data_IF_456305675064
#
_entry.id   IF_456305675064
#
_cell.length_a   1.000
_cell.length_b   1.000
_cell.length_c   1.000
_cell.angle_alpha   90.00
_cell.angle_beta   90.00
_cell.angle_gamma   90.00
#
_symmetry.space_group_name_H-M   'P 1'
#
loop_
_entity.id
_entity.type
_entity.pdbx_description
1 polymer ?
#
# COMPACT_ATOMS: atom_id res chain seq x y z
N UNK A 1 20.47 3.84 41.19
CA UNK A 1 19.14 4.96 40.37
C UNK A 1 19.18 5.35 38.97
N UNK A 2 20.28 6.31 38.81
CA UNK A 2 20.42 7.24 37.79
C UNK A 2 20.39 6.13 36.58
N UNK A 3 20.98 4.99 36.27
CA UNK A 3 20.84 4.23 35.23
C UNK A 3 19.42 3.54 35.10
N UNK A 4 18.71 3.59 35.88
CA UNK A 4 17.36 2.84 35.66
C UNK A 4 16.52 4.10 35.21
N UNK A 5 16.30 5.14 35.91
CA UNK A 5 15.99 6.15 35.01
C UNK A 5 15.99 6.58 33.74
N UNK A 6 17.33 6.61 33.37
CA UNK A 6 18.04 6.71 31.74
C UNK A 6 17.59 5.46 31.32
N UNK A 7 17.38 4.47 31.32
CA UNK A 7 16.53 3.22 30.81
C UNK A 7 15.66 3.41 30.62
N UNK A 8 14.68 3.68 31.36
CA UNK A 8 13.20 4.27 31.60
C UNK A 8 12.76 4.88 30.60
N UNK A 9 14.07 6.12 30.68
CA UNK A 9 13.49 7.57 29.86
C UNK A 9 13.57 7.11 28.02
N UNK A 10 14.55 6.34 28.15
CA UNK A 10 14.91 5.37 26.70
C UNK A 10 13.84 4.87 26.02
N UNK A 11 13.32 3.79 27.12
CA UNK A 11 12.23 2.75 26.25
C UNK A 11 11.08 3.70 26.51
N UNK A 12 10.47 4.72 27.27
CA UNK A 12 9.27 5.64 27.20
C UNK A 12 9.76 6.15 25.66
N UNK A 13 10.83 6.84 24.99
CA UNK A 13 11.21 7.73 23.74
C UNK A 13 10.97 6.47 22.81
N UNK A 14 11.35 5.29 22.99
CA UNK A 14 11.58 4.35 21.79
C UNK A 14 10.13 4.00 21.23
N UNK A 15 8.89 3.42 22.59
CA UNK A 15 7.82 3.33 22.28
C UNK A 15 6.72 4.58 22.06
N UNK A 16 6.95 5.82 22.33
CA UNK A 16 6.55 7.10 21.59
C UNK A 16 6.91 7.19 20.24
N UNK A 17 7.70 6.74 19.84
CA UNK A 17 8.77 6.61 18.04
C UNK A 17 7.99 5.52 17.25
N UNK A 18 7.46 4.08 17.69
CA UNK A 18 7.29 3.23 17.54
C UNK A 18 5.62 3.80 17.22
N UNK A 19 4.57 4.33 17.87
CA UNK A 19 3.57 4.54 18.81
C UNK A 19 2.89 5.66 17.42
N UNK A 20 4.44 6.49 16.99
CA UNK A 20 4.17 7.50 16.49
C UNK A 20 4.68 7.27 14.61
N UNK A 21 5.39 6.08 14.44
CA UNK A 21 5.53 5.42 13.27
C UNK A 21 4.46 4.63 12.19
N UNK A 22 3.65 3.61 13.36
CA UNK A 22 2.42 3.30 12.86
C UNK A 22 1.30 4.46 13.34
N UNK A 23 1.19 5.22 13.60
CA UNK A 23 -0.12 6.21 13.43
C UNK A 23 0.70 6.97 12.17
N UNK A 24 2.14 7.42 11.73
CA UNK A 24 2.02 7.66 10.48
C UNK A 24 1.69 7.28 9.00
N UNK A 25 1.95 5.58 9.15
CA UNK A 25 1.65 4.71 8.17
C UNK A 25 0.20 4.33 8.28
N UNK A 26 -0.67 5.23 9.37
CA UNK A 26 -2.21 4.85 9.43
C UNK A 26 -2.53 2.76 9.08
N UNK A 27 -1.90 2.52 10.27
CA UNK A 27 -2.09 0.80 10.71
C UNK A 27 -3.46 0.54 10.56
N UNK A 28 -4.35 0.94 10.56
CA UNK A 28 -5.29 0.25 10.04
C UNK A 28 -6.25 0.13 8.86
N UNK A 29 -6.25 1.91 8.20
CA UNK A 29 -6.01 1.54 6.64
C UNK A 29 -4.78 0.45 6.03
N UNK A 30 -4.15 0.22 6.15
CA UNK A 30 -3.03 -0.98 5.57
C UNK A 30 -3.93 -2.27 6.57
N UNK A 31 -3.92 -2.20 7.21
CA UNK A 31 -4.79 -3.56 7.63
C UNK A 31 -5.94 -3.73 6.74
N UNK A 32 -7.09 -3.04 6.65
CA UNK A 32 -7.90 -3.31 5.91
C UNK A 32 -7.44 -3.24 4.34
N UNK A 33 -6.33 -2.76 3.72
CA UNK A 33 -6.08 -2.89 2.63
C UNK A 33 -5.59 -4.33 2.51
N UNK A 34 -4.89 -5.08 3.79
CA UNK A 34 -4.28 -6.21 3.47
C UNK A 34 -5.62 -7.71 3.97
N UNK A 35 -6.69 -7.10 4.50
CA UNK A 35 -7.73 -8.14 4.94
C UNK A 35 -8.82 -8.12 3.04
N UNK A 36 -8.62 -7.10 2.42
CA UNK A 36 -9.14 -7.03 1.01
C UNK A 36 -8.45 -8.21 0.11
N UNK A 37 -7.16 -7.76 0.43
CA UNK A 37 -6.25 -8.62 -0.52
C UNK A 37 -6.52 -10.34 -0.15
N UNK A 38 -6.75 -10.21 1.06
CA UNK A 38 -6.41 -12.00 1.97
C UNK A 38 -7.90 -12.47 1.78
N UNK A 39 -9.07 -11.87 1.43
CA UNK A 39 -10.16 -12.25 1.27
C UNK A 39 -10.56 -12.21 -0.43
N UNK A 40 -9.58 -11.86 -1.11
CA UNK A 40 -9.99 -12.13 -2.36
C UNK A 40 -9.71 -13.32 -3.15
N UNK A 41 -8.19 -13.52 -2.02
CA UNK A 41 -7.11 -14.50 -2.66
C UNK A 41 -8.12 -15.83 -1.65
N UNK A 42 -8.51 -15.84 -0.49
CA UNK A 42 -9.23 -16.68 -0.36
C UNK A 42 -10.62 -17.58 -0.36
N UNK A 43 -11.49 -16.49 -0.84
CA UNK A 43 -12.59 -16.48 -1.06
C UNK A 43 -12.97 -16.40 -2.27
N UNK A 44 -12.42 -15.74 -3.45
CA UNK A 44 -12.55 -15.68 -4.80
C UNK A 44 -11.59 -17.25 -5.59
N UNK A 45 -9.89 -16.26 -5.59
CA UNK A 45 -9.02 -17.12 -6.41
C UNK A 45 -9.05 -18.55 -6.03
N UNK A 46 -9.01 -19.08 -4.75
CA UNK A 46 -8.65 -20.61 -4.28
C UNK A 46 -10.00 -21.00 -4.77
N UNK A 47 -10.98 -20.77 -4.26
CA UNK A 47 -12.55 -21.57 -4.62
C UNK A 47 -12.41 -21.87 -6.60
N UNK A 48 -12.01 -20.91 -7.41
CA UNK A 48 -12.37 -20.96 -8.40
C UNK A 48 -10.52 -21.81 -9.40
N UNK A 49 -10.08 -22.18 -8.21
CA UNK A 49 -8.43 -22.82 -9.30
C UNK A 49 -7.66 -23.75 -8.09
N UNK A 50 -8.87 -24.79 -7.18
CA UNK A 50 -8.38 -25.54 -5.94
C UNK A 50 -7.75 -26.40 -6.86
N UNK A 51 -7.88 -26.74 -7.99
CA UNK A 51 -7.32 -28.23 -8.25
C UNK A 51 -5.58 -27.61 -8.74
N UNK A 52 -5.57 -26.54 -9.45
CA UNK A 52 -4.46 -25.81 -10.18
C UNK A 52 -3.81 -25.07 -9.82
N UNK A 53 -3.84 -24.60 -8.06
CA UNK A 53 -3.02 -23.44 -7.52
C UNK A 53 -1.45 -23.99 -7.41
N UNK A 54 -0.67 -23.05 -7.72
CA UNK A 54 0.99 -23.14 -7.94
C UNK A 54 1.49 -23.42 -6.50
N UNK A 55 2.42 -24.38 -6.13
CA UNK A 55 2.98 -24.78 -4.13
C UNK A 55 3.32 -23.92 -4.14
N UNK A 56 4.10 -22.96 -4.86
CA UNK A 56 4.66 -21.69 -4.10
C UNK A 56 3.75 -19.63 -4.17
N UNK A 57 2.59 -20.27 -4.77
CA UNK A 57 1.38 -19.28 -4.76
C UNK A 57 1.39 -18.17 -3.25
N UNK A 58 1.44 -19.23 -1.94
CA UNK A 58 0.93 -18.83 -1.15
C UNK A 58 1.78 -17.92 -0.43
N UNK A 59 3.54 -18.17 -0.02
CA UNK A 59 4.60 -17.19 0.18
C UNK A 59 4.09 -16.15 -0.69
N UNK A 60 4.55 -16.40 -2.64
CA UNK A 60 4.45 -15.27 -3.19
C UNK A 60 2.90 -14.15 -3.36
N UNK A 61 2.11 -14.53 -3.00
CA UNK A 61 0.78 -14.19 -2.39
C UNK A 61 1.21 -13.20 -1.05
N UNK A 62 1.90 -13.60 0.21
CA UNK A 62 2.06 -13.14 1.38
C UNK A 62 3.43 -11.76 0.54
N UNK A 63 4.41 -11.82 0.03
CA UNK A 63 5.38 -10.96 -0.49
C UNK A 63 4.45 -9.68 -1.57
N UNK A 64 3.37 -10.16 -2.01
CA UNK A 64 2.78 -9.16 -2.40
C UNK A 64 1.85 -8.49 -1.88
N UNK A 65 1.35 -8.98 -0.77
CA UNK A 65 0.87 -8.21 -0.02
C UNK A 65 1.46 -7.01 0.93
N UNK A 66 2.41 -7.49 1.41
CA UNK A 66 3.92 -6.76 1.79
C UNK A 66 4.02 -5.85 0.83
N UNK A 67 4.51 -5.74 -0.10
CA UNK A 67 4.38 -5.21 -1.76
C UNK A 67 3.89 -3.79 -1.23
N UNK A 68 2.17 -4.06 -1.92
CA UNK A 68 1.77 -3.12 -1.96
C UNK A 68 1.25 -2.76 -0.37
N UNK A 69 1.59 -3.00 0.95
CA UNK A 69 0.84 -2.42 2.23
C UNK A 69 2.63 -1.12 2.34
N UNK A 70 3.77 -1.85 2.09
CA UNK A 70 5.14 -1.03 1.77
C UNK A 70 4.92 0.45 0.93
N UNK A 71 4.16 0.40 -0.48
CA UNK A 71 4.43 1.44 -0.65
C UNK A 71 2.75 1.85 -0.90
N UNK A 72 2.14 2.00 0.11
CA UNK A 72 0.97 2.43 0.69
C UNK A 72 1.34 3.26 1.70
N UNK A 73 1.79 2.48 2.95
CA UNK A 73 3.09 3.49 3.89
C UNK A 73 4.10 4.34 3.27
N UNK A 74 4.51 4.18 2.44
CA UNK A 74 5.24 5.20 1.61
C UNK A 74 4.64 6.02 1.26
N UNK A 75 3.42 6.05 0.97
CA UNK A 75 2.77 6.97 0.51
C UNK A 75 1.72 8.05 0.95
N UNK A 76 1.48 7.42 2.75
CA UNK A 76 0.70 7.60 4.01
C UNK A 76 2.07 8.90 4.22
N UNK A 77 3.26 8.52 4.31
CA UNK A 77 4.27 9.24 4.95
C UNK A 77 4.81 10.50 4.60
N UNK A 78 4.93 10.61 2.61
CA UNK A 78 5.23 11.44 2.03
C UNK A 78 3.34 12.19 1.73
N UNK A 79 2.64 12.14 2.07
CA UNK A 79 1.65 13.16 2.20
C UNK A 79 1.53 14.18 3.44
N UNK A 80 1.30 12.64 4.66
CA UNK A 80 1.89 13.82 5.84
C UNK A 80 3.14 14.74 6.19
N UNK A 81 4.34 14.52 5.15
CA UNK A 81 5.28 15.31 4.63
C UNK A 81 5.08 16.91 4.28
N UNK A 82 3.99 16.46 3.11
CA UNK A 82 3.70 17.45 2.10
C UNK A 82 2.24 18.46 3.15
N UNK A 83 1.75 17.99 4.10
CA UNK A 83 0.91 18.26 4.75
C UNK A 83 1.42 19.39 6.30
N UNK A 84 2.66 19.11 6.44
CA UNK A 84 2.91 19.98 7.91
C UNK A 84 2.51 21.29 8.27
N UNK A 85 2.48 22.09 6.57
CA UNK A 85 1.92 23.34 7.12
C UNK A 85 0.68 23.49 7.39
N UNK A 86 -0.21 22.79 6.71
CA UNK A 86 -1.57 23.09 6.26
C UNK A 86 -2.16 22.24 7.92
N UNK A 87 -1.46 20.64 8.55
CA UNK A 87 -1.72 20.43 9.63
C UNK A 87 -1.45 21.47 11.01
N UNK A 88 -0.18 22.35 10.94
CA UNK A 88 -0.01 23.32 11.98
C UNK A 88 -1.24 24.05 12.28
N UNK A 89 -1.53 24.60 11.38
CA UNK A 89 -2.73 25.52 11.25
C UNK A 89 -4.43 24.53 11.91
N UNK A 90 -4.79 23.49 10.98
CA UNK A 90 -5.36 22.59 11.38
C UNK A 90 -5.84 21.45 12.62
N UNK A 91 -4.45 20.92 12.70
CA UNK A 91 -4.45 19.74 13.31
C UNK A 91 -3.45 19.72 14.47
N UNK A 92 -2.97 20.75 15.03
CA UNK A 92 -1.61 20.45 15.81
C UNK A 92 -1.27 19.67 16.07
N UNK A 93 -2.23 19.24 17.39
CA UNK A 93 -2.31 18.30 18.61
C UNK A 93 -2.03 16.27 17.47
N UNK A 94 -2.57 16.31 16.36
CA UNK A 94 -2.18 15.05 15.48
C UNK A 94 -1.17 15.17 14.88
N UNK A 95 -0.79 15.90 14.69
CA UNK A 95 0.78 16.10 13.67
C UNK A 95 2.09 14.38 14.46
N UNK A 96 2.61 14.03 13.41
CA UNK A 96 3.43 13.45 13.70
C UNK A 96 4.94 13.40 13.28
N UNK A 97 4.95 14.17 11.91
CA UNK A 97 6.01 14.76 11.03
C UNK A 97 6.31 16.51 11.70
N UNK A 98 7.40 16.22 12.04
CA UNK A 98 8.07 17.65 13.06
C UNK A 98 7.71 17.73 14.47
N UNK A 99 7.30 17.18 14.38
CA UNK A 99 7.24 16.73 15.89
C UNK A 99 7.55 15.88 16.86
N UNK A 100 7.70 14.72 16.02
CA UNK A 100 8.15 13.76 16.56
C UNK A 100 9.27 13.17 16.07
N UNK A 101 8.79 13.23 14.54
CA UNK A 101 9.74 12.83 13.27
C UNK A 101 10.14 13.59 12.46
N UNK A 102 11.47 14.04 12.95
CA UNK A 102 12.06 14.71 11.60
C UNK A 102 11.69 15.08 10.65
N UNK A 103 11.70 16.17 9.42
CA UNK A 103 10.67 16.02 8.09
C UNK A 103 12.15 14.99 7.10
N UNK A 104 13.53 14.97 7.62
CA UNK A 104 14.21 14.46 6.99
C UNK A 104 14.26 12.83 6.83
N UNK A 105 14.00 12.23 7.95
CA UNK A 105 13.13 11.07 8.27
C UNK A 105 12.16 10.58 7.41
N UNK A 106 10.91 11.46 7.12
CA UNK A 106 9.86 10.98 6.45
C UNK A 106 9.56 10.82 4.73
N UNK A 107 11.26 11.77 4.57
CA UNK A 107 11.66 11.38 3.22
C UNK A 107 11.96 10.14 2.69
N UNK A 108 13.21 10.06 3.56
CA UNK A 108 13.56 8.82 3.64
C UNK A 108 13.16 7.76 3.94
N UNK A 109 12.10 7.34 4.75
CA UNK A 109 10.87 6.77 4.68
C UNK A 109 10.23 6.34 3.52
N UNK A 110 9.67 7.60 2.94
CA UNK A 110 9.06 7.08 1.82
C UNK A 110 10.01 6.31 1.00
N UNK A 111 11.08 6.81 0.69
CA UNK A 111 12.18 5.92 -0.26
C UNK A 111 12.57 4.71 0.06
N UNK A 112 12.51 4.56 1.59
CA UNK A 112 12.85 3.17 2.16
C UNK A 112 11.61 2.08 2.07
N UNK A 113 10.70 2.76 2.09
CA UNK A 113 9.12 1.80 2.46
C UNK A 113 8.90 1.60 0.76
N UNK A 114 8.81 2.49 0.05
CA UNK A 114 8.85 2.41 -1.35
C UNK A 114 9.70 1.62 -2.25
N UNK A 115 10.55 1.90 -2.43
CA UNK A 115 12.13 0.86 -2.84
C UNK A 115 11.95 -0.44 -2.34
N UNK A 116 11.40 -1.01 -0.61
CA UNK A 116 11.33 -2.32 -0.16
C UNK A 116 9.83 -2.69 -0.57
N UNK A 117 9.21 -2.02 -1.16
CA UNK A 117 7.73 -2.58 -1.60
C UNK A 117 7.63 -3.04 -3.38
N UNK A 118 8.84 -2.27 -4.33
CA UNK A 118 9.35 -2.66 -5.55
C UNK A 118 10.36 -3.75 -5.45
N UNK A 119 11.02 -3.86 -4.47
CA UNK A 119 12.05 -4.89 -4.30
C UNK A 119 10.82 -6.29 -3.66
N UNK A 120 9.87 -6.19 -2.89
CA UNK A 120 9.08 -7.32 -2.70
C UNK A 120 8.34 -7.81 -3.97
N UNK A 121 7.98 -6.30 -4.88
CA UNK A 121 7.20 -7.30 -5.89
C UNK A 121 8.24 -7.63 -6.83
N UNK A 122 8.95 -7.65 -7.23
CA UNK A 122 10.32 -8.31 -8.14
C UNK A 122 10.21 -9.55 -7.70
N UNK A 123 10.37 -10.22 -6.05
CA UNK A 123 10.70 -11.40 -5.57
C UNK A 123 9.73 -11.94 -5.33
N UNK A 124 8.56 -11.76 -5.63
CA UNK A 124 6.97 -12.29 -5.44
C UNK A 124 6.88 -12.19 -7.08
N UNK A 125 7.20 -12.58 -8.02
CA UNK A 125 7.19 -12.24 -9.63
C UNK A 125 8.35 -12.80 -10.28
N UNK A 126 7.57 -13.80 -11.33
CA UNK A 126 8.36 -13.86 -12.01
C UNK A 126 8.76 -12.57 -13.19
N UNK A 127 10.05 -12.25 -12.84
CA UNK A 127 10.12 -10.98 -13.20
C UNK A 127 10.16 -10.99 -14.54
N UNK A 128 10.64 -11.51 -15.59
CA UNK A 128 11.00 -11.93 -16.79
C UNK A 128 9.47 -12.01 -17.33
N UNK A 129 8.50 -13.00 -17.18
CA UNK A 129 7.33 -12.65 -17.92
C UNK A 129 6.29 -11.54 -17.21
N UNK A 130 6.56 -11.35 -16.12
CA UNK A 130 5.65 -10.15 -15.48
C UNK A 130 6.19 -8.76 -14.81
N UNK A 131 6.94 -8.13 -15.67
CA UNK A 131 8.15 -6.99 -15.49
C UNK A 131 6.88 -5.94 -15.28
N UNK A 132 6.00 -5.66 -16.22
CA UNK A 132 4.97 -4.60 -16.55
C UNK A 132 4.50 -4.28 -15.30
N UNK A 133 4.00 -5.91 -14.08
CA UNK A 133 3.47 -5.37 -12.57
C UNK A 133 4.23 -4.50 -11.69
N UNK A 134 5.57 -4.76 -12.26
CA UNK A 134 6.73 -3.75 -11.55
C UNK A 134 6.67 -2.41 -11.61
N UNK A 135 6.72 -2.44 -13.14
CA UNK A 135 6.53 -1.04 -13.68
C UNK A 135 5.09 -0.42 -13.36
N UNK A 136 3.86 -1.26 -13.00
CA UNK A 136 2.88 -0.67 -12.44
C UNK A 136 2.88 -0.12 -11.09
N UNK A 137 3.24 -0.83 -10.12
CA UNK A 137 3.76 -0.37 -8.66
C UNK A 137 4.92 0.34 -8.57
N UNK A 138 5.93 0.67 -9.39
CA UNK A 138 6.26 2.09 -9.99
C UNK A 138 5.81 3.38 -10.16
N UNK A 139 4.36 3.43 -10.97
CA UNK A 139 3.59 4.42 -11.83
C UNK A 139 3.21 4.42 -10.28
N UNK A 140 2.25 3.95 -9.35
CA UNK A 140 1.86 3.88 -8.49
C UNK A 140 2.29 4.82 -7.08
N UNK A 141 3.55 4.53 -7.25
CA UNK A 141 4.52 5.25 -6.02
C UNK A 141 4.99 6.57 -6.94
N UNK A 142 4.92 7.12 -8.06
CA UNK A 142 5.22 7.93 -8.62
C UNK A 142 3.66 9.07 -8.40
N UNK A 143 2.18 8.46 -8.75
CA UNK A 143 1.30 9.10 -8.47
C UNK A 143 0.68 8.83 -7.28
N UNK A 144 1.57 8.47 -5.88
CA UNK A 144 1.36 8.71 -4.59
C UNK A 144 2.05 10.14 -4.15
N UNK A 145 3.52 10.21 -4.89
CA UNK A 145 4.30 11.46 -5.06
C UNK A 145 3.64 12.74 -5.35
N UNK A 146 2.99 12.43 -6.77
CA UNK A 146 1.90 13.71 -7.61
C UNK A 146 0.45 13.60 -6.28
N UNK A 147 0.36 12.98 -6.47
CA UNK A 147 -1.64 12.82 -5.04
C UNK A 147 -0.52 13.86 -4.54
N UNK A 148 0.52 13.64 -2.96
CA UNK A 148 0.53 14.38 -2.23
C UNK A 148 1.19 16.31 -2.20
N UNK A 149 1.80 16.44 -3.98
CA UNK A 149 2.07 17.53 -4.03
C UNK A 149 1.28 18.14 -4.86
N UNK A 150 0.19 17.43 -6.09
CA UNK A 150 -0.56 18.50 -6.94
C UNK A 150 -2.18 18.20 -6.53
N UNK A 151 -2.24 16.84 -7.00
CA UNK A 151 -3.73 16.59 -7.30
C UNK A 151 -4.30 16.57 -5.68
N UNK A 152 -3.64 16.44 -4.49
CA UNK A 152 -4.64 16.71 -3.43
C UNK A 152 -5.18 18.24 -3.26
N UNK A 153 -4.86 19.01 -4.15
CA UNK A 153 -5.14 20.62 -4.05
C UNK A 153 -6.84 20.63 -5.10
N UNK A 154 -6.88 19.62 -5.99
CA UNK A 154 -8.03 19.65 -6.92
C UNK A 154 -8.79 18.44 -6.36
N UNK A 155 -10.24 18.76 -6.01
CA UNK A 155 -10.64 17.94 -5.18
C UNK A 155 -11.89 16.90 -6.26
N UNK A 156 -11.38 16.65 -7.17
CA UNK A 156 -11.77 15.09 -8.24
C UNK A 156 -10.90 15.11 -8.49
N UNK A 157 -9.84 15.08 -8.78
CA UNK A 157 -8.48 14.74 -9.81
C UNK A 157 -8.11 13.54 -8.01
N UNK A 158 -7.75 14.67 -7.24
CA UNK A 158 -7.28 13.82 -5.98
C UNK A 158 -8.13 12.20 -5.84
N UNK A 159 -9.44 12.60 -5.57
CA UNK A 159 -10.09 11.51 -5.31
C UNK A 159 -10.28 10.43 -5.91
N UNK A 160 -9.87 10.85 -7.63
CA UNK A 160 -9.71 9.94 -8.61
C UNK A 160 -8.86 9.25 -8.54
N UNK A 161 -7.63 9.74 -8.09
CA UNK A 161 -6.19 8.98 -8.31
C UNK A 161 -5.90 8.11 -7.30
N UNK A 162 -6.32 8.17 -5.82
CA UNK A 162 -6.59 7.49 -4.82
C UNK A 162 -7.52 6.36 -4.92
N UNK A 163 -8.61 6.02 -5.29
CA UNK A 163 -9.47 5.60 -5.84
C UNK A 163 -8.98 4.37 -6.99
N UNK A 164 -8.07 4.95 -7.90
CA UNK A 164 -7.46 4.11 -8.68
C UNK A 164 -6.64 3.11 -8.03
N UNK A 165 -6.18 3.87 -7.33
CA UNK A 165 -4.89 2.85 -6.25
C UNK A 165 -5.60 2.03 -5.70
N UNK A 166 -6.74 2.19 -4.99
CA UNK A 166 -7.52 1.18 -4.00
C UNK A 166 -7.88 0.43 -4.74
N UNK A 167 -8.19 0.65 -6.58
CA UNK A 167 -8.64 -0.71 -7.09
C UNK A 167 -7.53 -1.07 -7.50
N UNK A 168 -6.67 -0.72 -7.79
CA UNK A 168 -4.95 -1.03 -7.57
C UNK A 168 -4.78 -2.48 -7.22
N UNK A 169 -4.97 -1.81 -6.33
CA UNK A 169 -4.76 -3.56 -4.82
C UNK A 169 -5.37 -4.28 -4.98
N UNK A 170 -6.42 -4.27 -5.44
CA UNK A 170 -7.22 -6.09 -6.24
C UNK A 170 -6.53 -6.51 -7.25
N UNK A 171 -6.24 -5.45 -8.11
CA UNK A 171 -5.99 -5.96 -9.92
C UNK A 171 -5.00 -6.64 -9.77
N UNK A 172 -3.61 -5.99 -9.30
CA UNK A 172 -2.58 -6.69 -8.65
C UNK A 172 -2.75 -8.15 -8.31
N UNK A 173 -3.53 -8.13 -7.74
CA UNK A 173 -3.73 -9.94 -7.42
C UNK A 173 -3.87 -10.67 -8.80
N UNK A 174 -4.91 -10.02 -9.65
CA UNK A 174 -5.70 -10.73 -10.50
C UNK A 174 -4.48 -10.96 -11.49
N UNK A 175 -3.45 -9.64 -11.99
CA UNK A 175 -2.71 -9.95 -13.06
C UNK A 175 -1.71 -10.83 -12.81
N UNK A 176 -1.38 -11.28 -11.07
CA UNK A 176 -0.10 -11.84 -10.42
C UNK A 176 -0.82 -12.66 -11.00
N UNK A 177 -2.06 -13.58 -11.03
CA UNK A 177 -1.98 -15.00 -11.41
C UNK A 177 -2.38 -15.58 -12.70
N UNK A 178 -2.99 -14.34 -13.82
CA UNK A 178 -3.12 -14.67 -14.48
C UNK A 178 -2.31 -13.69 -15.83
N UNK A 179 -1.57 -14.07 -16.86
CA UNK A 179 -0.73 -13.85 -17.96
C UNK A 179 -1.63 -12.46 -18.86
N UNK A 180 -1.15 -10.96 -18.83
CA UNK A 180 -2.08 -9.80 -19.32
C UNK A 180 -2.27 -10.32 -20.86
N UNK A 181 -1.80 -11.96 -21.54
CA UNK A 181 -2.36 -12.21 -22.83
C UNK A 181 -3.45 -13.14 -22.64
N UNK A 182 -3.71 -13.99 -21.98
CA UNK A 182 -4.67 -14.77 -21.25
C UNK A 182 -6.05 -14.05 -20.93
N UNK A 183 -5.76 -12.71 -19.89
CA UNK A 183 -6.32 -11.88 -18.98
C UNK A 183 -8.29 -12.19 -19.91
N UNK A 184 -8.10 -12.00 -21.12
CA UNK A 184 -9.57 -11.97 -21.50
C UNK A 184 -9.80 -13.44 -22.30
N UNK A 185 -8.95 -14.75 -21.57
CA UNK A 185 -9.45 -16.03 -22.15
C UNK A 185 -10.73 -16.63 -21.40
N UNK A 186 -11.76 -17.04 -22.12
CA UNK A 186 -12.69 -17.84 -21.97
C UNK A 186 -12.52 -18.71 -20.54
N UNK A 187 -11.37 -19.05 -20.41
CA UNK A 187 -10.36 -19.86 -18.91
C UNK A 187 -10.56 -19.12 -17.97
N UNK A 188 -10.20 -17.86 -17.84
CA UNK A 188 -9.94 -16.83 -16.94
C UNK A 188 -11.31 -16.01 -16.72
N UNK A 189 -12.49 -16.14 -17.58
CA UNK A 189 -13.48 -15.34 -17.71
C UNK A 189 -14.12 -14.79 -16.25
N UNK A 190 -14.38 -15.86 -15.46
CA UNK A 190 -15.21 -15.62 -14.42
C UNK A 190 -14.46 -15.08 -13.36
N UNK A 191 -12.92 -15.02 -13.41
CA UNK A 191 -11.81 -14.45 -12.01
C UNK A 191 -11.72 -13.10 -12.91
N UNK A 192 -11.84 -12.68 -14.15
CA UNK A 192 -11.74 -11.28 -14.45
C UNK A 192 -13.41 -10.65 -14.17
N UNK A 193 -14.17 -11.27 -14.25
CA UNK A 193 -15.17 -10.56 -14.05
C UNK A 193 -15.68 -10.05 -12.32
N UNK A 194 -15.29 -10.82 -11.70
CA UNK A 194 -15.17 -10.84 -10.53
C UNK A 194 -14.03 -9.60 -9.63
N UNK A 195 -13.15 -9.44 -10.55
CA UNK A 195 -11.65 -8.86 -10.31
C UNK A 195 -12.13 -7.57 -10.56
N UNK A 196 -12.86 -6.99 -11.98
CA UNK A 196 -13.20 -5.95 -11.97
C UNK A 196 -14.59 -5.40 -11.12
N UNK A 197 -15.38 -5.95 -10.51
CA UNK A 197 -16.48 -6.12 -9.95
C UNK A 197 -15.72 -5.03 -8.36
N UNK A 198 -14.89 -6.33 -8.00
CA UNK A 198 -14.67 -5.97 -7.02
C UNK A 198 -13.74 -4.91 -6.61
N UNK A 199 -12.52 -4.22 -8.00
CA UNK A 199 -12.06 -3.18 -7.92
C UNK A 199 -13.09 -1.78 -7.93
N UNK A 200 -13.95 -2.28 -8.95
CA UNK A 200 -14.85 -1.07 -9.06
C UNK A 200 -15.69 -0.86 -8.17
N UNK A 201 -16.19 -1.84 -7.65
CA UNK A 201 -16.36 -1.52 -5.50
C UNK A 201 -15.81 -0.81 -5.23
N UNK A 202 -14.55 -1.17 -4.84
CA UNK A 202 -13.44 -0.43 -4.15
C UNK A 202 -13.12 0.78 -4.81
N UNK A 203 -13.67 1.17 -6.00
CA UNK A 203 -12.77 2.37 -6.55
C UNK A 203 -14.50 3.33 -6.14
N UNK A 204 -15.73 3.05 -6.83
CA UNK A 204 -16.46 3.62 -5.86
C UNK A 204 -16.58 3.76 -4.00
N UNK A 205 -16.34 3.44 -3.41
CA UNK A 205 -16.06 3.68 -1.97
C UNK A 205 -15.10 4.54 -1.33
N UNK A 206 -14.20 4.58 -2.43
CA UNK A 206 -12.41 5.23 -2.04
C UNK A 206 -13.09 6.38 -2.69
N UNK A 207 -14.21 6.72 -3.37
CA UNK A 207 -14.52 7.98 -4.28
C UNK A 207 -15.26 8.93 -3.85
N UNK A 208 -16.08 8.35 -2.60
CA UNK A 208 -17.07 8.94 -1.35
C UNK A 208 -16.16 9.31 -0.28
#
# INVERSE_FOLDING_TARGET
>A
ELRTLIRNLHQITCMRLIAAFFKLVRLPNLFFMALTQVLFQYCIYYPLYNVSVPPDDGWRFVLRVFASLFIAAGGYVINDYFDINIDEVNKPKKMVVDRVIHRRWAIAWHFMLSGAGIILTVLALPFLQKWYLVLANLVCVVLLWFYSTTFKKSLLTGNIVISLLTAWTILIVFFSKVELADAFDNTHHRFFRLSILYAGFAFIISLV
#
